data_IF_706175463855
#
_entry.id   IF_706175463855
#
_cell.length_a   1.000
_cell.length_b   1.000
_cell.length_c   1.000
_cell.angle_alpha   90.00
_cell.angle_beta   90.00
_cell.angle_gamma   90.00
#
_symmetry.space_group_name_H-M   'P 1'
#
loop_
_entity.id
_entity.type
_entity.pdbx_description
1 polymer ?
#
# COMPACT_ATOMS: atom_id res chain seq x y z
N UNK A 1 4.90 -6.77 -28.57
CA UNK A 1 5.73 -6.28 -27.24
C UNK A 1 4.22 -6.20 -25.83
N UNK A 2 3.96 -7.05 -24.70
CA UNK A 2 3.30 -6.74 -23.88
C UNK A 2 4.11 -5.34 -23.05
N UNK A 3 2.63 -4.23 -22.88
CA UNK A 3 3.23 -3.21 -21.97
C UNK A 3 3.43 -3.18 -20.06
N UNK A 4 4.77 -2.82 -20.63
CA UNK A 4 5.02 -3.07 -19.35
C UNK A 4 5.27 -1.36 -18.86
N UNK A 5 3.90 -0.37 -19.10
CA UNK A 5 3.83 0.55 -18.36
C UNK A 5 3.41 0.35 -17.26
N UNK A 6 3.94 1.33 -16.61
CA UNK A 6 3.89 1.73 -14.69
C UNK A 6 2.38 1.80 -14.29
N UNK A 7 1.41 1.52 -15.25
CA UNK A 7 -0.25 1.53 -14.98
C UNK A 7 -0.78 0.26 -14.83
N UNK A 8 0.04 -0.62 -15.18
CA UNK A 8 -0.12 -2.29 -14.89
C UNK A 8 0.22 -2.62 -13.61
N UNK A 9 1.32 -1.82 -13.03
CA UNK A 9 2.21 -2.68 -11.96
C UNK A 9 1.52 -1.89 -10.83
N UNK A 10 1.28 -2.97 -9.70
CA UNK A 10 1.29 -2.72 -8.13
C UNK A 10 3.20 -2.54 -7.57
N UNK A 11 2.80 -2.10 -6.52
CA UNK A 11 3.98 -2.47 -5.57
C UNK A 11 4.22 -3.53 -4.68
N UNK A 12 5.42 -4.36 -4.67
CA UNK A 12 5.88 -4.95 -3.90
C UNK A 12 5.88 -3.89 -2.47
N UNK A 13 5.31 -4.31 -0.83
CA UNK A 13 5.30 -3.55 -0.14
C UNK A 13 4.97 -4.45 0.94
N UNK A 14 6.04 -4.26 2.24
CA UNK A 14 6.12 -5.21 3.25
C UNK A 14 5.16 -4.29 4.44
N UNK A 15 4.58 -4.70 5.46
CA UNK A 15 3.87 -4.44 6.65
C UNK A 15 4.63 -3.07 7.18
N UNK A 16 4.34 -2.29 7.60
CA UNK A 16 4.52 -0.77 8.24
C UNK A 16 4.45 0.25 7.36
N UNK A 17 4.17 0.31 6.01
CA UNK A 17 4.28 1.56 5.36
C UNK A 17 3.04 1.92 5.05
N UNK A 18 2.64 3.41 5.46
CA UNK A 18 2.02 4.37 4.93
C UNK A 18 2.10 4.74 3.26
N UNK A 19 1.25 4.66 2.40
CA UNK A 19 1.65 5.11 1.16
C UNK A 19 0.63 6.26 1.35
N UNK A 20 1.20 7.63 1.28
CA UNK A 20 0.20 8.24 1.41
C UNK A 20 -0.24 9.04 -0.14
N UNK A 21 0.73 9.09 -1.02
CA UNK A 21 0.59 9.33 -2.60
C UNK A 21 1.20 8.49 -3.14
N UNK A 22 0.71 8.22 -4.49
CA UNK A 22 0.77 7.06 -4.82
C UNK A 22 -0.11 7.62 -6.60
N UNK A 23 0.71 8.37 -7.77
CA UNK A 23 -0.47 9.10 -8.70
C UNK A 23 -0.08 7.81 -9.89
N UNK A 24 0.72 7.31 -9.68
CA UNK A 24 1.04 5.99 -10.95
C UNK A 24 -0.58 5.45 -10.88
N UNK A 25 -0.84 5.00 -10.10
CA UNK A 25 -2.01 4.00 -10.02
C UNK A 25 -3.37 4.63 -10.35
N UNK A 26 -3.45 5.83 -10.87
CA UNK A 26 -4.64 6.91 -10.84
C UNK A 26 -4.75 6.17 -12.80
N UNK A 27 -5.77 6.03 -13.05
CA UNK A 27 -6.54 5.77 -14.13
C UNK A 27 -6.18 7.05 -15.03
N UNK A 28 -6.37 7.92 -14.75
CA UNK A 28 -5.45 9.09 -15.53
C UNK A 28 -4.84 9.70 -15.69
N UNK A 29 -3.80 9.14 -14.81
CA UNK A 29 -2.47 9.52 -15.04
C UNK A 29 -1.74 9.12 -16.54
N UNK A 30 -1.21 10.34 -17.10
CA UNK A 30 -0.52 10.06 -18.71
C UNK A 30 0.87 9.87 -17.90
N UNK A 31 1.81 9.15 -18.38
CA UNK A 31 3.33 9.35 -17.68
C UNK A 31 4.04 10.28 -19.09
N UNK A 32 3.44 10.68 -20.24
CA UNK A 32 4.02 11.49 -20.96
C UNK A 32 3.72 12.90 -21.42
N UNK A 33 3.03 13.39 -19.53
CA UNK A 33 2.21 14.15 -19.65
C UNK A 33 3.42 15.09 -18.52
N UNK A 34 4.36 16.11 -18.99
CA UNK A 34 5.27 16.25 -18.13
C UNK A 34 5.02 17.36 -16.62
N UNK A 35 5.37 16.33 -15.50
CA UNK A 35 4.32 17.18 -14.56
C UNK A 35 5.19 18.70 -13.95
N UNK A 36 4.38 19.51 -13.00
CA UNK A 36 5.09 20.70 -13.27
C UNK A 36 6.53 20.89 -11.99
N UNK A 37 7.19 21.41 -11.83
CA UNK A 37 8.49 21.85 -11.01
C UNK A 37 7.89 21.64 -9.85
N UNK A 38 8.64 20.56 -9.13
CA UNK A 38 8.41 20.30 -7.71
C UNK A 38 7.22 19.50 -7.59
N UNK A 39 6.76 18.61 -8.56
CA UNK A 39 5.62 17.77 -7.97
C UNK A 39 5.79 16.49 -7.72
N UNK A 40 5.09 16.28 -6.37
CA UNK A 40 5.08 15.12 -5.80
C UNK A 40 4.14 13.69 -6.24
N UNK A 41 5.35 12.54 -6.30
CA UNK A 41 3.98 11.94 -7.49
C UNK A 41 3.78 10.55 -6.77
N UNK A 42 4.95 10.05 -5.51
CA UNK A 42 4.70 9.28 -4.57
C UNK A 42 5.46 9.45 -3.43
N UNK A 43 4.99 9.05 -2.29
CA UNK A 43 5.31 9.36 -1.14
C UNK A 43 5.04 8.42 0.08
N UNK A 44 5.73 8.14 0.83
CA UNK A 44 5.29 6.32 1.80
C UNK A 44 6.74 6.97 2.94
N UNK A 45 5.77 6.27 4.27
CA UNK A 45 6.70 6.34 5.60
C UNK A 45 6.16 4.99 5.97
N UNK A 46 7.45 4.21 6.70
CA UNK A 46 7.51 3.16 7.21
C UNK A 46 7.61 3.61 8.79
N UNK A 47 6.47 3.45 9.28
CA UNK A 47 6.16 3.62 11.29
C UNK A 47 6.96 3.09 11.88
N UNK A 48 6.82 1.63 11.37
CA UNK A 48 8.43 0.93 12.63
C UNK A 48 9.75 1.75 12.68
N UNK A 49 10.51 1.75 10.65
CA UNK A 49 11.30 2.09 10.70
C UNK A 49 12.00 3.63 11.14
N UNK A 50 10.99 4.63 10.68
CA UNK A 50 10.93 5.43 10.39
C UNK A 50 11.46 6.17 9.13
N UNK A 51 11.43 5.20 8.10
CA UNK A 51 12.32 5.22 6.78
C UNK A 51 11.05 6.35 6.09
N UNK A 52 11.32 7.16 5.52
CA UNK A 52 10.65 7.77 4.68
C UNK A 52 10.90 7.94 3.16
N UNK A 53 10.14 7.45 2.06
CA UNK A 53 10.66 7.66 0.67
C UNK A 53 10.00 8.51 0.06
N UNK A 54 10.05 9.26 -1.07
CA UNK A 54 9.72 10.30 -2.01
C UNK A 54 10.05 10.40 -3.91
N UNK A 55 8.86 10.25 -4.53
CA UNK A 55 9.62 10.53 -5.90
C UNK A 55 8.75 12.03 -6.06
N UNK A 56 9.55 12.55 -6.31
CA UNK A 56 9.25 14.36 -6.76
C UNK A 56 9.65 14.02 -8.28
N UNK A 57 8.84 14.95 -9.47
CA UNK A 57 9.56 15.58 -10.61
C UNK A 57 9.75 16.86 -10.15
N UNK A 58 11.47 16.83 -9.87
CA UNK A 58 12.02 18.51 -9.61
C UNK A 58 11.93 19.17 -10.78
N UNK A 59 12.48 19.17 -12.33
CA UNK A 59 12.32 20.25 -12.90
C UNK A 59 13.04 19.15 -14.63
N UNK A 60 12.60 20.33 -15.16
CA UNK A 60 13.03 19.92 -16.76
C UNK A 60 14.72 19.17 -16.88
N UNK A 61 15.87 19.66 -16.09
CA UNK A 61 16.88 19.93 -15.79
C UNK A 61 17.47 18.09 -15.12
N UNK A 62 16.95 18.05 -13.87
CA UNK A 62 16.78 17.10 -13.21
C UNK A 62 16.04 15.49 -13.58
N UNK A 63 14.80 16.05 -14.13
CA UNK A 63 13.75 14.97 -14.04
C UNK A 63 13.05 14.54 -12.53
N UNK A 64 13.11 13.41 -12.62
CA UNK A 64 12.16 12.69 -11.34
C UNK A 64 13.43 12.56 -10.81
N UNK A 65 13.46 12.59 -9.05
CA UNK A 65 14.37 12.47 -8.44
C UNK A 65 13.56 11.22 -7.19
N UNK A 66 14.20 10.19 -7.28
CA UNK A 66 13.46 8.93 -5.34
C UNK A 66 14.81 9.81 -4.56
N UNK A 67 14.24 9.93 -3.75
CA UNK A 67 14.93 10.45 -2.52
C UNK A 67 14.03 9.59 -1.37
N UNK A 68 14.67 9.81 -0.09
CA UNK A 68 15.25 9.19 1.48
C UNK A 68 15.61 9.71 2.58
N UNK A 69 14.20 9.97 3.25
CA UNK A 69 14.52 10.81 4.56
C UNK A 69 14.68 9.92 5.64
N UNK A 70 15.55 9.46 6.82
CA UNK A 70 15.04 9.35 8.28
C UNK A 70 14.58 9.93 9.11
N UNK A 71 13.49 9.78 9.48
CA UNK A 71 12.68 10.55 10.61
C UNK A 71 12.89 10.09 11.83
N UNK A 72 13.00 10.58 13.01
CA UNK A 72 12.93 10.66 14.32
C UNK A 72 12.04 10.70 14.87
N UNK A 73 11.54 10.09 16.48
CA UNK A 73 10.62 10.05 16.79
C UNK A 73 10.86 10.66 18.13
N UNK A 74 9.61 11.92 18.36
CA UNK A 74 9.34 12.77 19.39
C UNK A 74 8.61 12.60 19.83
N UNK A 75 7.75 12.50 21.30
CA UNK A 75 6.71 12.78 21.49
C UNK A 75 5.77 11.44 21.02
N UNK A 76 5.88 10.69 20.36
CA UNK A 76 5.24 9.88 20.39
C UNK A 76 4.64 9.78 18.77
N UNK A 77 5.33 10.89 17.87
CA UNK A 77 5.12 11.68 16.96
C UNK A 77 6.49 11.53 15.77
N UNK A 78 5.83 11.37 14.18
CA UNK A 78 7.57 11.24 13.34
C UNK A 78 7.70 12.50 13.40
N UNK A 79 9.00 13.11 13.53
CA UNK A 79 9.40 14.77 13.83
C UNK A 79 10.35 14.66 12.31
N UNK A 80 10.34 15.82 11.58
CA UNK A 80 11.32 16.31 10.94
C UNK A 80 12.53 17.07 11.46
N UNK A 81 11.92 16.95 12.78
CA UNK A 81 13.29 18.49 13.62
C UNK A 81 14.30 17.20 14.13
N UNK A 82 15.67 17.61 13.14
CA UNK A 82 16.84 17.47 13.84
C UNK A 82 17.90 16.39 12.70
N UNK A 83 18.72 16.60 12.01
CA UNK A 83 19.65 15.68 10.93
C UNK A 83 18.38 14.93 10.29
N UNK A 84 17.60 15.19 9.91
CA UNK A 84 17.03 13.85 8.75
C UNK A 84 17.93 13.94 8.18
N UNK A 85 18.38 12.29 7.39
CA UNK A 85 19.72 11.80 6.79
C UNK A 85 18.65 12.36 5.54
N UNK A 86 18.71 13.45 4.30
CA UNK A 86 18.30 13.32 3.33
C UNK A 86 19.38 12.45 2.34
N UNK A 87 19.07 11.76 1.30
CA UNK A 87 19.51 11.07 0.72
C UNK A 87 19.00 11.06 -0.64
N UNK A 88 19.49 11.38 -1.77
CA UNK A 88 18.52 10.65 -3.15
C UNK A 88 19.64 9.55 -3.15
N UNK A 89 18.64 8.84 -3.96
CA UNK A 89 18.46 7.07 -4.33
C UNK A 89 19.30 7.45 -5.66
N UNK A 90 18.02 7.74 -6.44
CA UNK A 90 18.06 7.81 -8.41
C UNK A 90 17.52 9.14 -8.77
N UNK A 91 18.21 9.90 -9.32
CA UNK A 91 17.48 11.09 -10.72
C UNK A 91 17.85 10.63 -12.11
N UNK A 92 16.55 11.37 -12.35
CA UNK A 92 16.67 11.02 -14.19
C UNK A 92 15.18 10.98 -14.82
N UNK A 93 15.22 11.32 -16.34
CA UNK A 93 13.62 11.12 -16.82
C UNK A 93 12.71 9.45 -17.13
N UNK A 94 13.64 8.64 -16.36
CA UNK A 94 12.66 7.78 -16.51
C UNK A 94 12.23 7.07 -15.61
N UNK A 95 11.02 7.34 -15.45
CA UNK A 95 10.23 7.07 -14.47
C UNK A 95 10.07 5.87 -14.09
N UNK A 96 9.72 4.66 -14.88
CA UNK A 96 9.72 3.51 -15.43
C UNK A 96 10.81 2.56 -13.92
N UNK A 97 12.19 3.10 -14.20
CA UNK A 97 13.06 3.04 -13.91
C UNK A 97 13.29 3.21 -12.00
N UNK A 98 12.73 4.31 -11.90
CA UNK A 98 12.26 4.70 -10.24
C UNK A 98 11.29 3.65 -9.91
N UNK A 99 10.30 3.45 -10.49
CA UNK A 99 9.06 2.94 -10.01
C UNK A 99 9.50 1.50 -9.81
N UNK A 100 10.48 0.57 -10.82
CA UNK A 100 10.74 -0.73 -10.78
C UNK A 100 12.30 -0.63 -8.99
N UNK A 101 12.47 0.69 -8.51
CA UNK A 101 13.48 0.95 -7.47
C UNK A 101 12.37 0.72 -5.85
N UNK A 102 11.04 1.51 -6.22
CA UNK A 102 10.07 1.47 -5.18
C UNK A 102 9.70 0.29 -4.37
N UNK A 103 9.75 -0.89 -5.02
CA UNK A 103 9.82 -2.43 -4.69
C UNK A 103 10.65 -2.73 -3.53
N UNK A 104 11.97 -2.47 -4.46
CA UNK A 104 13.15 -2.91 -3.57
C UNK A 104 13.18 -2.27 -2.13
N UNK A 105 13.04 -0.68 -1.81
CA UNK A 105 12.61 0.18 -0.60
C UNK A 105 11.77 -0.34 -0.05
N UNK A 106 10.41 -1.00 -0.38
CA UNK A 106 9.32 -0.92 0.57
C UNK A 106 9.11 -2.76 0.54
N UNK A 107 10.11 -3.32 0.04
CA UNK A 107 10.32 -5.24 0.17
C UNK A 107 11.58 -5.05 0.26
N UNK A 108 12.35 -4.47 1.75
CA UNK A 108 13.55 -4.52 1.95
C UNK A 108 13.78 -6.62 1.92
N UNK A 109 12.98 -7.10 2.48
CA UNK A 109 13.53 -8.62 2.72
C UNK A 109 13.01 -9.83 1.79
N UNK A 110 12.89 -9.04 0.57
CA UNK A 110 12.57 -9.41 -0.62
C UNK A 110 11.70 -10.67 -0.76
N UNK A 111 10.29 -10.64 0.20
CA UNK A 111 9.34 -11.39 -0.37
C UNK A 111 8.81 -11.57 -1.63
N UNK A 112 8.51 -12.36 -2.05
CA UNK A 112 7.68 -12.40 -3.49
C UNK A 112 6.32 -12.17 -3.72
N UNK A 113 6.20 -10.85 -2.62
CA UNK A 113 4.90 -10.23 -2.64
C UNK A 113 3.98 -9.94 -3.59
N UNK A 114 2.67 -10.55 -3.85
CA UNK A 114 1.98 -10.38 -4.89
C UNK A 114 1.93 -8.56 -4.73
N UNK A 115 2.29 -7.48 -6.10
CA UNK A 115 1.59 -6.15 -6.47
C UNK A 115 0.84 -5.56 -6.63
N UNK A 116 0.54 -4.87 -5.57
CA UNK A 116 -0.94 -4.07 -5.18
C UNK A 116 -1.05 -2.25 -5.29
N UNK A 117 -1.98 -2.17 -5.89
CA UNK A 117 -2.13 -0.50 -6.54
C UNK A 117 -2.94 0.04 -5.06
N UNK A 118 -2.03 0.32 -4.54
CA UNK A 118 -2.35 0.94 -2.78
C UNK A 118 -1.76 2.56 -3.22
N UNK A 119 -2.50 3.71 -2.59
CA UNK A 119 -2.43 5.14 -2.30
C UNK A 119 -3.39 5.08 -1.29
N UNK A 120 -3.03 6.22 -0.39
CA UNK A 120 -3.44 6.57 0.99
C UNK A 120 -4.33 5.52 2.16
N UNK A 121 -3.73 4.57 2.05
CA UNK A 121 -3.78 3.24 2.81
C UNK A 121 -2.12 3.03 3.67
N UNK A 122 -2.13 2.54 4.88
CA UNK A 122 -1.60 2.13 6.20
C UNK A 122 -1.44 0.45 5.56
N UNK A 123 0.08 -0.40 5.37
CA UNK A 123 -0.32 -1.79 5.46
C UNK A 123 0.18 -1.91 6.49
N UNK A 124 -0.54 -2.67 7.50
CA UNK A 124 -0.60 -3.30 8.65
C UNK A 124 0.66 -4.32 8.47
N UNK A 125 0.01 -5.57 7.36
CA UNK A 125 1.18 -6.69 7.67
C UNK A 125 0.46 -7.06 6.34
N UNK A 126 1.38 -7.45 5.39
CA UNK A 126 1.29 -8.28 4.20
C UNK A 126 1.79 -9.33 4.12
N UNK A 127 1.83 -10.63 3.71
CA UNK A 127 2.47 -11.71 3.56
C UNK A 127 1.66 -12.18 1.78
N UNK A 128 0.76 -11.29 1.18
CA UNK A 128 0.08 -12.07 0.17
C UNK A 128 0.86 -12.65 -1.26
N UNK A 129 1.26 -13.58 -1.43
CA UNK A 129 1.98 -14.68 -2.08
C UNK A 129 0.88 -15.66 -2.55
N UNK A 130 1.54 -15.68 -4.14
CA UNK A 130 1.14 -16.73 -5.14
C UNK A 130 1.38 -18.29 -4.12
N UNK A 131 2.45 -18.49 -3.82
CA UNK A 131 2.10 -20.11 -3.37
C UNK A 131 2.06 -20.01 -1.73
N UNK A 132 0.08 -20.35 -1.80
CA UNK A 132 -0.32 -20.84 -0.71
C UNK A 132 0.40 -22.07 0.14
N UNK A 133 1.38 -23.22 -0.04
CA UNK A 133 2.06 -23.87 0.97
C UNK A 133 2.42 -22.96 1.58
N UNK A 134 3.11 -22.21 1.41
CA UNK A 134 3.73 -21.36 2.26
C UNK A 134 2.97 -20.77 4.01
N UNK A 135 1.95 -20.71 3.75
CA UNK A 135 0.81 -20.50 4.73
C UNK A 135 0.62 -21.02 5.84
N UNK A 136 0.47 -20.77 7.04
CA UNK A 136 0.07 -21.77 7.83
C UNK A 136 -1.64 -22.30 8.04
N UNK A 137 -1.95 -22.88 8.95
CA UNK A 137 -3.47 -23.83 8.52
C UNK A 137 -4.14 -22.70 8.81
N UNK A 138 -4.06 -21.47 9.40
CA UNK A 138 -4.99 -20.45 9.87
C UNK A 138 -3.85 -19.14 10.02
N UNK A 139 -3.99 -18.47 8.76
CA UNK A 139 -2.75 -17.03 9.18
C UNK A 139 -3.61 -15.54 8.39
N UNK A 140 -3.52 -14.20 9.17
CA UNK A 140 -3.86 -13.29 8.89
C UNK A 140 -2.55 -13.19 7.84
N UNK A 141 -3.16 -13.11 6.34
CA UNK A 141 -2.23 -13.15 4.80
C UNK A 141 -2.19 -11.43 4.64
N UNK A 142 -2.85 -10.70 5.02
CA UNK A 142 -3.20 -9.18 4.63
C UNK A 142 -4.08 -8.45 5.61
N UNK A 143 -3.25 -7.26 6.12
CA UNK A 143 -4.27 -5.81 6.71
C UNK A 143 -3.71 -4.70 6.62
N UNK A 144 -4.45 -3.75 6.04
CA UNK A 144 -4.63 -2.45 5.86
C UNK A 144 -5.68 -1.64 6.42
N UNK A 145 -5.48 -0.18 6.52
CA UNK A 145 -6.25 0.33 7.14
C UNK A 145 -6.15 2.11 6.60
N UNK A 146 -7.12 2.52 6.78
CA UNK A 146 -7.27 4.31 6.23
C UNK A 146 -8.53 4.96 7.18
N UNK A 147 -8.19 5.38 7.63
CA UNK A 147 -8.64 6.27 8.91
C UNK A 147 -9.54 5.02 9.74
N UNK A 148 -10.65 4.95 9.37
CA UNK A 148 -11.56 4.22 9.63
C UNK A 148 -12.19 2.48 9.05
N UNK A 149 -11.47 2.78 8.15
CA UNK A 149 -11.48 1.91 6.66
C UNK A 149 -10.49 0.99 7.20
N UNK A 150 -10.72 -0.69 7.09
CA UNK A 150 -10.26 -1.66 7.04
C UNK A 150 -10.54 -2.55 5.77
N UNK A 151 -9.24 -3.45 5.72
CA UNK A 151 -8.91 -4.75 5.03
C UNK A 151 -8.69 -5.64 5.69
N UNK A 152 -9.28 -7.01 6.26
CA UNK A 152 -8.41 -8.01 6.88
C UNK A 152 -8.34 -9.25 5.49
N UNK A 153 -7.70 -9.61 5.65
CA UNK A 153 -7.54 -11.21 4.85
C UNK A 153 -6.89 -12.24 5.46
N UNK A 154 -7.55 -13.47 5.88
CA UNK A 154 -7.11 -14.71 6.73
C UNK A 154 -7.29 -15.92 5.71
N UNK A 155 -5.91 -16.60 5.83
CA UNK A 155 -6.46 -17.76 4.93
C UNK A 155 -6.43 -19.12 5.88
N UNK A 156 -7.32 -20.16 5.35
CA UNK A 156 -7.55 -21.22 6.49
C UNK A 156 -7.71 -22.37 4.98
N UNK A 157 -6.46 -22.77 5.90
CA UNK A 157 -6.25 -23.85 4.89
C UNK A 157 -7.26 -25.55 4.39
N UNK A 158 -8.13 -25.46 5.57
CA UNK A 158 -9.01 -26.34 5.65
C UNK A 158 -10.57 -26.19 4.93
N UNK A 159 -10.53 -25.29 4.53
CA UNK A 159 -12.02 -24.55 4.13
C UNK A 159 -11.82 -24.59 2.90
N UNK A 160 -13.13 -25.20 1.79
CA UNK A 160 -13.65 -25.11 0.75
C UNK A 160 -13.18 -23.82 0.21
N UNK A 161 -13.51 -22.53 0.64
CA UNK A 161 -12.91 -21.18 0.24
C UNK A 161 -12.11 -21.25 1.47
N UNK A 162 -10.51 -20.87 0.55
CA UNK A 162 -9.82 -20.60 2.15
C UNK A 162 -9.19 -19.34 2.09
N UNK A 163 -9.81 -18.36 1.35
CA UNK A 163 -9.84 -16.90 1.97
C UNK A 163 -10.58 -15.71 2.58
N UNK A 164 -10.78 -15.75 3.19
CA UNK A 164 -11.86 -15.08 4.32
C UNK A 164 -11.38 -13.41 4.08
N UNK A 165 -12.06 -12.36 3.66
CA UNK A 165 -11.96 -10.88 3.46
C UNK A 165 -12.96 -10.66 4.46
N UNK A 166 -12.34 -9.57 5.12
CA UNK A 166 -13.26 -8.86 6.48
C UNK A 166 -13.35 -7.30 5.92
N UNK A 167 -13.91 -6.71 5.29
CA UNK A 167 -13.86 -4.97 4.69
C UNK A 167 -14.67 -4.23 5.81
N UNK A 168 -14.56 -3.43 6.18
CA UNK A 168 -15.52 -2.15 6.53
C UNK A 168 -15.24 -1.23 7.26
N UNK A 169 -16.12 -0.66 8.19
CA UNK A 169 -15.80 0.54 8.98
C UNK A 169 -15.61 0.21 10.26
N UNK A 170 -14.66 0.59 10.84
CA UNK A 170 -14.73 0.72 12.56
C UNK A 170 -15.19 1.35 13.25
N UNK A 171 -15.32 1.57 14.26
CA UNK A 171 -15.56 2.14 15.36
C UNK A 171 -15.00 3.35 15.55
N UNK A 172 -13.66 2.91 15.75
CA UNK A 172 -12.25 4.22 15.76
C UNK A 172 -11.39 4.48 14.95
N UNK A 173 -10.86 5.76 14.52
CA UNK A 173 -10.00 5.86 13.63
C UNK A 173 -9.04 4.66 13.92
N UNK A 174 -7.86 4.24 12.81
CA UNK A 174 -6.79 3.59 12.93
C UNK A 174 -5.58 4.73 12.68
N UNK A 175 -5.14 5.60 13.79
CA UNK A 175 -3.92 6.82 13.52
C UNK A 175 -2.70 5.85 13.23
N UNK A 176 -2.43 4.91 13.49
CA UNK A 176 -1.25 3.84 13.43
C UNK A 176 -1.30 2.98 13.28
N UNK A 177 -0.28 1.72 12.76
CA UNK A 177 0.03 0.57 12.68
C UNK A 177 -0.12 -0.06 14.32
N UNK A 178 -1.72 -0.71 14.44
CA UNK A 178 -2.00 -0.84 15.63
C UNK A 178 -2.14 -2.62 15.11
N UNK A 179 -0.97 -3.07 15.76
CA UNK A 179 -1.03 -4.75 15.50
C UNK A 179 -2.18 -5.22 16.54
N UNK A 180 -2.44 -5.16 17.57
CA UNK A 180 -3.61 -5.89 18.53
C UNK A 180 -4.44 -4.47 18.70
N UNK A 181 -5.70 -5.06 18.59
CA UNK A 181 -6.35 -4.04 19.51
C UNK A 181 -8.15 -4.51 18.14
N UNK A 182 -8.73 -5.26 19.01
CA UNK A 182 -10.00 -5.52 18.11
C UNK A 182 -10.63 -4.46 17.45
N UNK A 183 -11.32 -4.73 16.47
CA UNK A 183 -11.73 -4.22 15.36
C UNK A 183 -13.19 -3.92 15.36
N UNK A 184 -13.72 -3.44 16.75
CA UNK A 184 -14.78 -3.19 16.64
C UNK A 184 -15.77 -2.73 15.35
N UNK A 185 -16.64 -3.55 14.35
CA UNK A 185 -16.81 -2.88 13.09
C UNK A 185 -18.28 -2.37 13.23
N UNK A 186 -18.29 -1.00 13.11
CA UNK A 186 -19.49 -0.27 12.92
C UNK A 186 -20.09 -1.03 11.34
N UNK A 187 -19.77 -1.30 10.34
CA UNK A 187 -20.07 -1.87 9.51
C UNK A 187 -19.47 -2.71 8.70
N UNK A 188 -19.76 -3.39 8.03
CA UNK A 188 -18.37 -4.90 7.70
C UNK A 188 -19.05 -5.63 6.40
N UNK A 189 -18.29 -6.13 5.59
CA UNK A 189 -19.00 -7.43 4.91
C UNK A 189 -17.79 -8.16 4.76
N UNK A 190 -18.24 -9.55 4.56
CA UNK A 190 -17.37 -10.94 4.55
C UNK A 190 -17.46 -11.66 3.28
N UNK A 191 -16.66 -11.92 2.58
CA UNK A 191 -16.75 -12.76 1.41
C UNK A 191 -15.55 -13.84 1.66
N UNK A 192 -16.05 -14.50 0.87
CA UNK A 192 -15.28 -16.21 0.99
C UNK A 192 -15.18 -16.39 -0.61
N UNK A 193 -13.59 -16.63 -0.27
CA UNK A 193 -13.30 -17.09 -2.19
C UNK A 193 -12.65 -18.00 -2.00
N UNK A 194 -11.73 -18.45 -3.37
CA UNK A 194 -11.17 -19.61 -3.66
C UNK A 194 -10.16 -19.46 -4.09
N UNK A 195 -9.61 -18.25 -5.22
CA UNK A 195 -8.19 -17.81 -5.53
C UNK A 195 -7.79 -16.67 -5.13
N UNK A 196 -6.74 -16.66 -4.79
CA UNK A 196 -5.52 -15.35 -4.70
C UNK A 196 -5.95 -14.78 -5.87
N UNK A 197 -6.10 -14.65 -7.03
CA UNK A 197 -6.51 -13.43 -8.33
C UNK A 197 -7.66 -12.75 -7.73
N UNK A 198 -8.69 -13.17 -7.12
CA UNK A 198 -9.96 -13.08 -6.58
C UNK A 198 -9.70 -11.77 -5.51
N UNK A 199 -9.06 -12.68 -4.72
CA UNK A 199 -8.29 -11.79 -3.39
C UNK A 199 -7.68 -10.43 -4.14
N UNK A 200 -6.86 -10.30 -4.86
CA UNK A 200 -5.94 -9.65 -5.49
C UNK A 200 -6.81 -8.42 -6.44
N UNK A 201 -8.10 -8.72 -6.67
CA UNK A 201 -8.83 -7.90 -7.30
C UNK A 201 -9.63 -7.16 -6.48
N UNK A 202 -10.67 -7.53 -5.63
CA UNK A 202 -11.14 -6.53 -4.25
C UNK A 202 -10.28 -6.00 -3.51
N UNK A 203 -8.40 -6.82 -3.42
CA UNK A 203 -7.95 -5.66 -2.74
C UNK A 203 -7.59 -3.95 -3.66
N UNK A 204 -7.04 -4.20 -4.57
CA UNK A 204 -6.90 -3.08 -5.53
C UNK A 204 -7.86 -2.22 -5.77
N UNK A 205 -9.22 -2.96 -6.01
CA UNK A 205 -10.60 -2.24 -6.12
C UNK A 205 -11.08 -1.35 -5.10
N UNK A 206 -10.96 -2.19 -3.77
CA UNK A 206 -11.47 -1.66 -2.21
C UNK A 206 -10.31 -0.17 -2.04
N UNK A 207 -8.84 -0.90 -2.61
CA UNK A 207 -7.97 0.56 -1.97
C UNK A 207 -8.11 1.86 -2.92
N UNK A 208 -8.53 1.10 -4.56
CA UNK A 208 -8.73 2.92 -5.32
C UNK A 208 -9.86 2.76 -5.39
N UNK A 209 -11.44 2.59 -5.21
CA UNK A 209 -12.79 2.75 -5.31
C UNK A 209 -13.22 2.57 -4.16
N UNK A 210 -13.62 2.61 -2.90
CA UNK A 210 -13.29 2.26 -1.54
C UNK A 210 -15.36 2.59 -1.70
N UNK A 211 -15.83 4.10 -2.41
CA UNK A 211 -17.18 4.39 -2.13
C UNK A 211 -17.87 3.10 -2.84
N UNK A 212 -17.64 2.04 -3.53
CA UNK A 212 -18.15 1.73 -4.48
C UNK A 212 -18.97 0.35 -3.26
N UNK A 213 -17.73 -0.30 -2.39
CA UNK A 213 -17.79 -1.29 -1.24
C UNK A 213 -18.93 -0.73 -0.09
N UNK A 214 -18.47 0.04 0.28
CA UNK A 214 -19.42 1.33 0.98
C UNK A 214 -20.78 1.39 0.91
N UNK A 215 -21.32 1.94 -0.47
CA UNK A 215 -22.58 2.07 -0.48
C UNK A 215 -23.30 0.90 -0.78
N UNK A 216 -23.09 -0.48 -0.82
CA UNK A 216 -23.56 -1.70 -0.12
C UNK A 216 -23.62 -2.25 0.67
N UNK A 217 -23.20 -1.41 1.58
CA UNK A 217 -23.29 -1.80 2.85
C UNK A 217 -24.56 -1.14 3.94
N UNK A 218 -24.34 0.32 3.16
CA UNK A 218 -25.83 0.90 4.01
C UNK A 218 -27.01 0.64 3.35
N UNK A 219 -26.58 -0.15 2.48
CA UNK A 219 -28.06 -0.98 1.66
C UNK A 219 -28.76 -2.02 2.67
N UNK A 220 -28.43 -2.71 3.30
CA UNK A 220 -28.09 -4.23 4.29
C UNK A 220 -28.61 -3.71 5.86
N UNK A 221 -28.46 -2.58 6.20
CA UNK A 221 -28.38 -2.63 7.45
C UNK A 221 -30.20 -1.71 7.58
#
# INVERSE_FOLDING_TARGET
MKDKGILNTGIQVEGGWSIDANVFIDKNYNIEDIPFDDTLLFSAVNHITGKNISVTYENSNVGYSFDFCMLSRRLGEWHHDGAAIYKTIETGHQIDKLYNTLSEYLNPSKKELIPLKISSWTIVYNNLIRNEALYDDIELIFSAVRGKLFIDITYNRNSEKPYYIYIGLSKYEYSQIIYSLNKPAREYQELFLKNIDEVVVIINDFLIEQYNYLSEISRKT
#
